data_IF_603145291572
#
_entry.id   IF_603145291572
#
_cell.length_a   1.000
_cell.length_b   1.000
_cell.length_c   1.000
_cell.angle_alpha   90.00
_cell.angle_beta   90.00
_cell.angle_gamma   90.00
#
_symmetry.space_group_name_H-M   'P 1'
#
loop_
_entity.id
_entity.type
_entity.pdbx_description
1 polymer ?
#
# COMPACT_ATOMS: atom_id res chain seq x y z
N UNK A 1 -0.35 -6.71 -45.69
CA UNK A 1 0.92 -7.87 -45.84
C UNK A 1 1.55 -7.74 -44.65
N UNK A 2 1.72 -9.34 -43.63
CA UNK A 2 1.86 -9.51 -42.11
C UNK A 2 3.70 -9.54 -42.43
N UNK A 3 4.42 -9.03 -41.46
CA UNK A 3 5.25 -9.96 -41.07
C UNK A 3 5.45 -10.12 -39.87
N UNK A 4 5.61 -11.14 -39.36
CA UNK A 4 5.92 -11.95 -38.05
C UNK A 4 7.73 -11.75 -37.18
N UNK A 5 7.41 -11.12 -36.42
CA UNK A 5 8.71 -11.84 -35.43
C UNK A 5 8.72 -12.75 -34.74
N UNK A 6 9.23 -13.52 -35.14
CA UNK A 6 8.95 -14.81 -34.06
C UNK A 6 10.39 -14.80 -33.12
N UNK A 7 10.33 -13.97 -31.72
CA UNK A 7 11.81 -14.42 -30.86
C UNK A 7 11.67 -15.72 -30.23
N UNK A 8 12.47 -16.23 -30.24
CA UNK A 8 12.71 -17.40 -30.08
C UNK A 8 13.84 -17.16 -28.89
N UNK A 9 13.32 -17.58 -27.77
CA UNK A 9 14.31 -17.25 -26.87
C UNK A 9 14.37 -18.78 -25.72
N UNK A 10 15.72 -19.40 -26.27
CA UNK A 10 16.20 -20.55 -26.10
C UNK A 10 17.48 -20.09 -24.97
N UNK A 11 16.80 -20.36 -23.70
CA UNK A 11 18.09 -20.63 -22.43
C UNK A 11 17.17 -20.52 -21.33
N UNK A 12 17.14 -21.80 -20.56
CA UNK A 12 16.07 -21.73 -19.62
C UNK A 12 16.65 -20.56 -17.97
N UNK A 13 15.41 -20.00 -18.23
CA UNK A 13 15.73 -18.90 -17.27
C UNK A 13 14.27 -19.64 -15.63
N UNK A 14 14.86 -19.50 -14.83
CA UNK A 14 14.14 -19.16 -13.14
C UNK A 14 12.93 -18.59 -13.21
N UNK A 15 11.76 -19.33 -12.59
CA UNK A 15 10.38 -18.25 -12.25
C UNK A 15 10.96 -16.88 -11.41
N UNK A 16 10.82 -15.87 -12.02
CA UNK A 16 11.23 -14.29 -11.51
C UNK A 16 9.69 -14.17 -10.99
N UNK A 17 9.81 -13.94 -9.73
CA UNK A 17 8.52 -13.07 -8.83
C UNK A 17 8.41 -12.09 -9.17
N UNK A 18 8.89 -11.30 -10.44
CA UNK A 18 8.62 -9.27 -9.66
C UNK A 18 9.48 -8.98 -11.77
N UNK A 19 8.88 -8.26 -12.21
CA UNK A 19 9.44 -7.48 -13.45
C UNK A 19 9.26 -5.76 -12.95
N UNK A 20 9.81 -5.05 -14.03
CA UNK A 20 10.13 -3.96 -13.29
C UNK A 20 10.30 -3.13 -15.23
N UNK A 21 9.27 -2.07 -15.17
CA UNK A 21 9.22 -1.19 -16.83
C UNK A 21 9.52 0.62 -16.41
N UNK A 22 10.21 1.23 -17.23
CA UNK A 22 10.77 1.94 -17.06
C UNK A 22 9.55 3.19 -16.61
N UNK A 23 9.32 4.60 -16.50
CA UNK A 23 7.91 4.95 -15.47
C UNK A 23 7.18 6.52 -16.68
N UNK A 24 6.41 6.92 -16.03
CA UNK A 24 5.36 7.06 -14.40
C UNK A 24 5.04 5.52 -14.49
N UNK A 25 5.28 4.59 -13.98
CA UNK A 25 4.50 3.29 -13.49
C UNK A 25 3.71 4.09 -12.72
N UNK A 26 2.02 3.71 -12.58
CA UNK A 26 1.31 3.54 -11.65
C UNK A 26 1.72 2.65 -10.68
N UNK A 27 2.11 2.80 -9.55
CA UNK A 27 2.40 2.37 -8.42
C UNK A 27 1.28 1.83 -8.22
N UNK A 28 1.41 0.27 -7.81
CA UNK A 28 0.28 -0.37 -7.14
C UNK A 28 0.36 -1.03 -5.63
N UNK A 29 -0.56 -0.69 -4.60
CA UNK A 29 -0.05 -1.52 -3.46
C UNK A 29 -1.36 -3.03 -3.94
N UNK A 30 -0.88 -3.78 -3.33
CA UNK A 30 -2.06 -4.70 -2.58
C UNK A 30 -2.01 -5.40 -1.41
N UNK A 31 -3.02 -5.35 -0.53
CA UNK A 31 -3.16 -6.30 0.93
C UNK A 31 -4.05 -7.58 0.27
N UNK A 32 -4.05 -8.16 1.80
CA UNK A 32 -3.97 -9.38 1.95
C UNK A 32 -3.75 -9.84 3.69
N UNK A 33 -4.73 -10.69 4.27
CA UNK A 33 -4.73 -10.92 5.66
C UNK A 33 -6.21 -11.00 6.14
N UNK A 34 -5.85 -10.77 8.12
CA UNK A 34 -7.15 -9.98 8.77
C UNK A 34 -7.72 -8.96 8.00
N UNK A 35 -8.92 -8.71 8.19
CA UNK A 35 -9.44 -7.41 7.23
C UNK A 35 -10.09 -7.02 8.89
N UNK A 36 -10.31 -7.57 10.03
CA UNK A 36 -10.98 -6.70 11.05
C UNK A 36 -10.29 -5.52 11.58
N UNK A 37 -11.08 -4.56 12.04
CA UNK A 37 -10.94 -2.98 11.88
C UNK A 37 -10.72 -2.52 10.81
N UNK A 38 -10.52 -2.77 9.72
CA UNK A 38 -10.24 -2.00 8.41
C UNK A 38 -8.74 -1.85 8.39
N UNK A 39 -7.92 -2.67 9.00
CA UNK A 39 -6.34 -2.78 8.68
C UNK A 39 -5.99 -2.87 7.06
N UNK A 40 -6.58 -3.73 6.59
CA UNK A 40 -6.34 -3.68 4.84
C UNK A 40 -7.31 -2.67 4.11
N UNK A 41 -7.45 -1.67 4.64
CA UNK A 41 -7.56 -0.82 3.64
C UNK A 41 -8.52 -0.46 2.78
N UNK A 42 -9.62 -1.77 2.79
CA UNK A 42 -9.90 -1.99 1.35
C UNK A 42 -12.06 -1.13 1.61
N UNK A 43 -12.18 -0.11 1.85
CA UNK A 43 -13.85 -0.15 2.63
C UNK A 43 -14.25 -1.15 3.06
N UNK A 44 -13.60 -2.28 3.59
CA UNK A 44 -13.73 -3.66 4.12
C UNK A 44 -13.17 -4.02 5.67
N UNK A 45 -14.54 -4.98 5.74
CA UNK A 45 -14.23 -5.95 7.71
C UNK A 45 -13.48 -7.19 7.09
N UNK A 46 -13.97 -7.51 5.80
CA UNK A 46 -13.92 -8.88 4.99
C UNK A 46 -12.19 -9.11 5.25
N UNK A 47 -11.62 -10.75 5.43
CA UNK A 47 -10.50 -10.92 5.69
C UNK A 47 -9.96 -11.36 4.10
N UNK A 48 -9.34 -10.88 2.97
CA UNK A 48 -8.74 -10.81 2.36
C UNK A 48 -7.54 -12.40 2.07
N UNK A 49 -7.60 -13.50 1.46
CA UNK A 49 -6.78 -14.56 1.44
C UNK A 49 -6.23 -14.88 0.37
N UNK A 50 -6.26 -13.49 -0.57
CA UNK A 50 -5.78 -13.72 -1.73
C UNK A 50 -5.34 -12.13 -1.77
N UNK A 51 -4.15 -11.56 -2.60
CA UNK A 51 -3.99 -10.08 -2.66
C UNK A 51 -4.81 -9.55 -3.50
N UNK A 52 -5.46 -8.41 -2.71
CA UNK A 52 -6.31 -7.41 -3.25
C UNK A 52 -5.85 -5.90 -3.81
N UNK A 53 -6.04 -5.53 -4.83
CA UNK A 53 -5.50 -4.26 -5.47
C UNK A 53 -6.09 -3.29 -4.54
N UNK A 54 -5.49 -1.97 -4.13
CA UNK A 54 -6.14 -0.96 -3.33
C UNK A 54 -6.29 -0.01 -4.54
N UNK A 55 -7.98 0.30 -4.49
CA UNK A 55 -7.73 0.82 -6.25
C UNK A 55 -8.31 2.43 -5.35
N UNK A 56 -8.91 2.87 -4.24
CA UNK A 56 -8.89 3.74 -3.45
C UNK A 56 -8.05 4.27 -2.48
N UNK A 57 -6.67 4.49 -2.54
CA UNK A 57 -5.84 6.09 -2.03
C UNK A 57 -5.96 6.73 -3.37
N UNK A 58 -5.37 7.97 -3.29
CA UNK A 58 -4.64 8.56 -4.17
C UNK A 58 -3.45 7.81 -5.12
N UNK A 59 -3.51 8.02 -5.82
CA UNK A 59 -2.09 7.02 -7.31
C UNK A 59 -1.30 7.18 -5.93
N UNK A 60 -0.35 6.23 -5.59
CA UNK A 60 1.00 6.06 -4.76
C UNK A 60 1.95 7.37 -5.40
N UNK A 61 1.85 8.66 -7.17
CA UNK A 61 2.17 8.76 -7.50
C UNK A 61 2.70 10.19 -6.43
N UNK A 62 2.73 10.62 -5.50
CA UNK A 62 3.03 11.41 -4.72
C UNK A 62 3.94 10.80 -3.22
N UNK A 63 5.25 11.01 -3.97
CA UNK A 63 6.38 10.61 -2.63
C UNK A 63 6.16 11.58 -1.50
N UNK A 64 6.17 11.33 -0.32
CA UNK A 64 6.25 11.88 1.18
C UNK A 64 4.66 11.74 1.69
N UNK A 65 3.47 11.84 0.93
CA UNK A 65 2.54 10.92 1.73
C UNK A 65 1.94 9.90 2.46
N UNK A 66 1.69 9.90 3.41
CA UNK A 66 1.34 8.76 4.60
C UNK A 66 0.10 8.39 4.92
N UNK A 67 -0.83 7.82 4.67
CA UNK A 67 -1.60 6.85 5.21
C UNK A 67 -1.84 6.22 5.84
N UNK A 68 -2.67 5.93 7.30
CA UNK A 68 -2.98 4.89 8.22
C UNK A 68 -4.59 4.45 7.69
N UNK A 69 -4.72 2.89 8.15
CA UNK A 69 -6.04 2.71 8.30
C UNK A 69 -5.66 1.39 9.28
N UNK A 70 -6.82 1.12 9.61
CA UNK A 70 -7.26 0.11 10.96
C UNK A 70 -7.81 0.24 12.40
N UNK A 71 -7.31 -0.32 12.76
CA UNK A 71 -7.93 -0.11 14.59
C UNK A 71 -7.52 1.36 14.64
N UNK A 72 -7.83 2.15 15.90
CA UNK A 72 -7.47 3.53 16.32
C UNK A 72 -7.28 3.69 17.88
N UNK A 73 -8.18 2.59 18.71
CA UNK A 73 -8.32 2.61 20.12
C UNK A 73 -7.30 3.23 21.17
N UNK A 74 -5.92 3.13 20.51
CA UNK A 74 -4.85 3.97 21.08
C UNK A 74 -4.12 5.36 20.31
N UNK A 75 -4.87 5.67 19.27
CA UNK A 75 -4.94 6.52 18.52
C UNK A 75 -3.67 6.05 17.20
N UNK A 76 -3.40 5.26 17.11
CA UNK A 76 -2.76 4.45 16.11
C UNK A 76 -2.15 4.96 15.14
N UNK A 77 -3.87 5.52 13.93
CA UNK A 77 -4.04 5.90 12.95
C UNK A 77 -3.46 7.39 12.82
N UNK A 78 -3.09 7.91 13.92
CA UNK A 78 -1.95 9.22 13.82
C UNK A 78 -3.03 10.79 13.22
N UNK A 79 -4.28 10.32 13.40
CA UNK A 79 -5.47 11.46 13.39
C UNK A 79 -5.97 12.40 14.70
N UNK A 80 -6.41 13.56 13.96
CA UNK A 80 -7.16 14.73 15.06
C UNK A 80 -8.51 13.78 15.62
N UNK A 81 -8.75 13.17 14.37
CA UNK A 81 -10.56 12.64 14.61
C UNK A 81 -10.44 11.11 15.79
N UNK A 82 -11.57 11.33 16.72
CA UNK A 82 -12.31 10.05 17.18
C UNK A 82 -13.22 9.44 17.05
N UNK A 83 -12.03 8.68 16.12
CA UNK A 83 -12.95 7.07 15.19
C UNK A 83 -12.22 6.19 15.92
N UNK A 84 -12.65 4.66 16.13
CA UNK A 84 -12.17 3.45 17.18
C UNK A 84 -11.70 2.53 15.77
N UNK A 85 -12.14 3.10 14.38
CA UNK A 85 -11.06 2.55 13.06
C UNK A 85 -11.06 3.65 12.06
N UNK A 86 -10.68 2.86 11.29
CA UNK A 86 -10.78 3.58 9.72
C UNK A 86 -10.60 2.17 8.93
N UNK A 87 -12.09 2.13 8.30
CA UNK A 87 -11.83 0.99 6.50
C UNK A 87 -11.43 1.88 5.55
N UNK A 88 -10.83 2.95 5.20
CA UNK A 88 -10.55 3.33 3.66
C UNK A 88 -8.93 4.40 4.61
N UNK A 89 -8.22 4.07 4.04
CA UNK A 89 -7.01 4.89 3.95
C UNK A 89 -7.24 6.38 4.28
N UNK A 90 -6.77 6.61 5.53
CA UNK A 90 -6.63 8.30 6.23
C UNK A 90 -5.41 8.99 5.93
N UNK A 91 -5.11 10.38 5.27
CA UNK A 91 -3.85 10.68 5.27
C UNK A 91 -3.66 11.73 6.97
N UNK A 92 -2.38 10.72 6.99
CA UNK A 92 -1.55 11.42 8.24
C UNK A 92 -0.65 12.97 8.15
N UNK A 93 -1.28 13.70 8.94
CA UNK A 93 -0.72 15.06 8.89
C UNK A 93 0.00 15.39 9.54
N UNK A 94 1.22 16.53 9.25
CA UNK A 94 1.57 17.21 10.19
C UNK A 94 2.99 16.50 10.68
N UNK A 95 3.63 15.78 9.57
CA UNK A 95 4.84 15.06 9.42
C UNK A 95 6.37 16.25 9.03
N UNK A 96 5.36 17.23 8.08
CA UNK A 96 6.21 18.13 7.52
C UNK A 96 7.68 18.02 7.31
N UNK A 97 8.36 16.81 6.80
CA UNK A 97 9.12 16.39 6.26
C UNK A 97 9.42 15.26 5.56
N UNK A 98 10.13 14.52 5.15
CA UNK A 98 10.26 13.58 4.30
C UNK A 98 10.35 12.17 4.94
N UNK A 99 9.57 11.38 4.59
CA UNK A 99 9.61 10.14 5.50
C UNK A 99 10.47 9.31 4.54
N UNK A 100 11.33 8.70 6.00
CA UNK A 100 12.55 7.86 5.39
C UNK A 100 12.14 6.36 5.59
N UNK A 101 11.11 6.43 6.82
CA UNK A 101 10.79 4.53 7.30
C UNK A 101 9.72 4.64 8.00
N UNK A 102 8.91 3.77 8.39
CA UNK A 102 7.50 3.76 8.63
C UNK A 102 7.17 2.59 9.77
N UNK A 103 6.96 2.10 10.74
CA UNK A 103 6.64 1.07 11.21
C UNK A 103 5.53 1.23 11.95
N UNK A 104 4.52 -0.29 11.92
CA UNK A 104 3.47 -0.27 12.64
C UNK A 104 3.34 -1.40 13.66
N UNK A 105 3.08 -1.21 15.34
CA UNK A 105 3.10 -2.40 16.21
C UNK A 105 1.02 -2.42 16.14
N UNK A 106 0.70 -3.00 17.22
CA UNK A 106 -0.87 -3.51 17.64
C UNK A 106 -1.25 -2.21 17.85
N UNK A 107 -0.41 -1.36 18.40
CA UNK A 107 -0.82 -0.64 19.67
C UNK A 107 -0.43 0.84 19.19
N UNK A 108 0.50 0.74 18.38
CA UNK A 108 1.58 2.25 18.31
C UNK A 108 1.69 2.11 16.68
N UNK A 109 2.37 3.25 16.38
CA UNK A 109 2.67 3.74 15.00
C UNK A 109 3.96 4.26 15.02
N UNK A 110 5.27 4.11 14.32
CA UNK A 110 6.28 5.15 14.11
C UNK A 110 6.95 5.58 12.85
N UNK A 111 7.38 6.87 12.56
CA UNK A 111 7.77 7.70 11.46
C UNK A 111 9.32 7.76 12.23
N UNK A 112 10.19 8.11 11.07
CA UNK A 112 11.29 8.03 10.69
C UNK A 112 11.84 9.32 9.77
N UNK A 113 11.76 11.02 10.66
CA UNK A 113 12.20 11.91 9.09
C UNK A 113 13.13 12.30 8.76
N UNK A 114 13.79 12.73 7.86
CA UNK A 114 14.34 13.60 7.28
C UNK A 114 14.86 15.00 7.95
#
# INVERSE_FOLDING_TARGET
MRKHNLIRNLKGESWRRWICSEPPRKRFAALWGNGDYGRLGLSSLESQWSPSLIYNPPPLTETGRVYATGLNDFGQLGIQKNTSYALDPLEVSGLGKEILQISAGYHHSSAITG
#
